data_IF_511032298695
#
_entry.id   IF_511032298695
#
_cell.length_a   1.000
_cell.length_b   1.000
_cell.length_c   1.000
_cell.angle_alpha   90.00
_cell.angle_beta   90.00
_cell.angle_gamma   90.00
#
_symmetry.space_group_name_H-M   'P 1'
#
loop_
_entity.id
_entity.type
_entity.pdbx_description
1 polymer ?
#
# COMPACT_ATOMS: atom_id res chain seq x y z
N UNK A 1 83.50 -86.14 13.29
CA UNK A 1 82.74 -84.98 13.01
C UNK A 1 82.62 -83.76 12.34
N UNK A 2 81.83 -83.90 11.72
CA UNK A 2 81.79 -82.40 10.70
C UNK A 2 80.87 -81.60 11.16
N UNK A 3 81.14 -80.32 11.85
CA UNK A 3 80.02 -79.21 12.68
C UNK A 3 79.45 -78.29 11.60
N UNK A 4 78.35 -78.59 11.18
CA UNK A 4 77.42 -77.64 10.43
C UNK A 4 77.79 -76.33 10.22
N UNK A 5 78.17 -76.06 9.16
CA UNK A 5 78.20 -74.03 8.97
C UNK A 5 76.77 -73.91 8.53
N UNK A 6 76.10 -73.31 9.64
CA UNK A 6 74.95 -72.09 8.95
C UNK A 6 74.90 -71.26 8.50
N UNK A 7 75.50 -71.25 7.63
CA UNK A 7 75.34 -69.85 6.67
C UNK A 7 73.90 -68.87 7.10
N UNK A 8 73.80 -67.94 6.78
CA UNK A 8 72.89 -67.17 8.19
C UNK A 8 71.50 -66.78 6.35
N UNK A 9 70.86 -67.43 7.01
CA UNK A 9 69.50 -67.99 5.10
C UNK A 9 69.40 -66.45 5.27
N UNK A 10 69.03 -66.31 3.92
CA UNK A 10 68.31 -64.94 3.16
C UNK A 10 67.20 -64.74 3.49
N UNK A 11 66.49 -66.01 4.58
CA UNK A 11 65.14 -65.17 5.42
C UNK A 11 64.89 -63.91 5.80
N UNK A 12 66.09 -63.05 6.61
CA UNK A 12 66.17 -61.73 7.21
C UNK A 12 66.45 -61.40 6.07
N UNK A 13 66.74 -61.40 4.46
CA UNK A 13 66.42 -60.14 3.30
C UNK A 13 65.41 -60.42 2.82
N UNK A 14 64.19 -61.79 2.76
CA UNK A 14 63.50 -61.98 2.22
C UNK A 14 62.28 -61.36 3.29
N UNK A 15 62.42 -61.04 4.40
CA UNK A 15 61.69 -60.92 5.89
C UNK A 15 61.64 -59.35 5.50
N UNK A 16 62.87 -58.24 4.88
CA UNK A 16 62.72 -56.87 5.15
C UNK A 16 61.95 -56.74 3.55
N UNK A 17 62.75 -57.72 2.31
CA UNK A 17 61.75 -57.60 1.29
C UNK A 17 60.39 -57.55 1.21
N UNK A 18 59.77 -58.63 1.94
CA UNK A 18 58.64 -58.73 2.37
C UNK A 18 57.23 -57.80 3.14
N UNK A 19 58.21 -57.19 4.09
CA UNK A 19 57.99 -56.28 4.49
C UNK A 19 57.76 -54.41 4.08
N UNK A 20 59.07 -54.46 2.92
CA UNK A 20 58.74 -53.57 2.16
C UNK A 20 57.14 -53.48 0.75
N UNK A 21 57.40 -55.45 0.28
CA UNK A 21 56.44 -55.49 -0.49
C UNK A 21 54.91 -55.01 0.04
N UNK A 22 55.05 -55.71 1.24
CA UNK A 22 53.87 -55.24 2.60
C UNK A 22 53.31 -53.92 2.53
N UNK A 23 54.25 -53.02 2.85
CA UNK A 23 54.32 -51.69 2.68
C UNK A 23 53.68 -50.97 1.72
N UNK A 24 54.16 -51.20 0.24
CA UNK A 24 53.99 -50.89 -0.59
C UNK A 24 52.68 -51.19 -1.09
N UNK A 25 52.00 -52.76 -0.31
CA UNK A 25 51.13 -52.94 -0.82
C UNK A 25 49.82 -52.06 -0.50
N UNK A 26 49.89 -51.93 1.39
CA UNK A 26 49.24 -50.59 2.21
C UNK A 26 49.29 -49.04 1.80
N UNK A 27 50.58 -49.19 0.97
CA UNK A 27 50.40 -47.64 0.43
C UNK A 27 49.40 -47.35 -0.58
N UNK A 28 49.29 -48.51 -1.59
CA UNK A 28 48.93 -48.35 -2.79
C UNK A 28 47.37 -48.64 -2.44
N UNK A 29 47.03 -49.42 -1.48
CA UNK A 29 45.42 -50.16 -0.88
C UNK A 29 45.03 -48.86 -0.23
N UNK A 30 45.54 -48.11 0.79
CA UNK A 30 45.06 -46.79 1.47
C UNK A 30 45.24 -46.02 0.32
N UNK A 31 45.82 -45.56 -0.88
CA UNK A 31 45.66 -45.11 -1.58
C UNK A 31 44.26 -44.86 -2.70
N UNK A 32 44.37 -46.60 -3.06
CA UNK A 32 42.58 -46.85 -3.95
C UNK A 32 41.39 -47.03 -3.06
N UNK A 33 41.43 -47.35 -1.55
CA UNK A 33 40.64 -46.99 -0.89
C UNK A 33 40.01 -45.82 -0.36
N UNK A 34 40.75 -44.42 -0.13
CA UNK A 34 40.32 -42.93 -0.10
C UNK A 34 40.36 -42.70 -1.35
N UNK A 35 40.39 -42.77 -2.58
CA UNK A 35 40.15 -42.56 -4.01
C UNK A 35 38.86 -43.13 -4.48
N UNK A 36 38.04 -44.56 -4.20
CA UNK A 36 36.93 -45.04 -4.34
C UNK A 36 36.00 -44.77 -3.63
N UNK A 37 36.28 -44.35 -2.81
CA UNK A 37 35.28 -43.76 -1.81
C UNK A 37 34.51 -42.35 -2.58
N UNK A 38 35.41 -41.19 -3.42
CA UNK A 38 35.39 -40.39 -3.78
C UNK A 38 34.61 -39.72 -4.69
N UNK A 39 34.31 -40.59 -5.73
CA UNK A 39 33.64 -40.56 -7.56
C UNK A 39 32.12 -40.52 -7.06
N UNK A 40 31.87 -41.60 -5.74
CA UNK A 40 30.64 -41.99 -5.66
C UNK A 40 29.63 -40.76 -5.22
N UNK A 41 30.25 -40.40 -4.00
CA UNK A 41 30.23 -39.15 -3.13
C UNK A 41 30.15 -37.97 -4.05
N UNK A 42 30.99 -37.14 -4.72
CA UNK A 42 30.40 -36.07 -5.72
C UNK A 42 29.51 -35.99 -6.49
N UNK A 43 29.30 -37.26 -7.27
CA UNK A 43 28.24 -37.15 -8.32
C UNK A 43 26.80 -37.00 -7.01
N UNK A 44 26.03 -37.87 -6.12
CA UNK A 44 25.35 -38.02 -5.17
C UNK A 44 25.63 -36.34 -4.68
N UNK A 45 26.53 -35.90 -4.07
CA UNK A 45 26.09 -34.32 -3.79
C UNK A 45 25.71 -33.31 -5.04
N UNK A 46 26.27 -33.59 -5.76
CA UNK A 46 25.80 -32.45 -7.01
C UNK A 46 24.04 -32.84 -7.38
N UNK A 47 23.82 -33.93 -7.53
CA UNK A 47 22.29 -33.91 -7.74
C UNK A 47 21.38 -33.59 -6.65
N UNK A 48 22.03 -34.22 -5.26
CA UNK A 48 20.94 -33.41 -4.38
C UNK A 48 20.93 -32.04 -4.23
N UNK A 49 22.44 -30.68 -4.23
CA UNK A 49 22.67 -29.73 -4.36
C UNK A 49 21.17 -28.73 -5.34
N UNK A 50 21.24 -29.39 -6.33
CA UNK A 50 20.58 -29.27 -7.72
C UNK A 50 18.78 -29.34 -6.99
N UNK A 51 18.73 -30.14 -6.38
CA UNK A 51 16.83 -30.50 -6.55
C UNK A 51 17.16 -29.07 -4.74
N UNK A 52 18.19 -29.04 -4.05
CA UNK A 52 17.68 -28.18 -2.75
C UNK A 52 17.39 -27.09 -3.41
N UNK A 53 18.42 -26.50 -4.28
CA UNK A 53 18.66 -25.13 -4.63
C UNK A 53 17.16 -24.86 -5.44
N UNK A 54 16.33 -25.96 -5.68
CA UNK A 54 15.27 -25.67 -6.71
C UNK A 54 13.88 -25.75 -5.64
N UNK A 55 13.77 -26.49 -4.63
CA UNK A 55 13.15 -26.73 -3.88
C UNK A 55 13.27 -26.99 -2.67
N UNK A 56 14.35 -26.78 -2.25
CA UNK A 56 14.33 -27.18 -0.99
C UNK A 56 14.08 -25.61 -0.02
N UNK A 57 14.04 -26.66 1.60
CA UNK A 57 14.01 -25.51 2.83
C UNK A 57 15.07 -25.18 3.68
N UNK A 58 15.62 -23.92 3.69
CA UNK A 58 17.03 -23.52 4.46
C UNK A 58 17.43 -24.20 5.14
N UNK A 59 16.63 -25.21 6.12
CA UNK A 59 17.70 -26.63 6.87
C UNK A 59 17.82 -27.17 6.03
N UNK A 60 17.20 -27.63 4.94
CA UNK A 60 17.73 -28.97 3.64
C UNK A 60 18.95 -28.23 3.27
N UNK A 61 19.22 -27.32 2.98
CA UNK A 61 20.78 -26.49 2.68
C UNK A 61 21.68 -26.81 3.61
N UNK A 62 21.17 -25.88 5.03
CA UNK A 62 22.44 -26.47 5.73
C UNK A 62 22.45 -27.69 6.28
N UNK A 63 21.89 -28.40 6.18
CA UNK A 63 22.20 -30.00 6.40
C UNK A 63 22.64 -30.64 5.36
N UNK A 64 22.56 -30.85 4.61
CA UNK A 64 23.70 -30.68 3.92
C UNK A 64 25.15 -30.56 4.11
N UNK A 65 25.41 -29.41 4.37
CA UNK A 65 26.99 -28.77 4.83
C UNK A 65 27.58 -29.60 5.97
N UNK A 66 26.00 -30.23 7.01
CA UNK A 66 26.39 -30.80 8.15
C UNK A 66 27.07 -32.40 7.73
N UNK A 67 26.51 -32.56 6.72
CA UNK A 67 26.58 -33.99 6.15
C UNK A 67 28.22 -34.01 5.45
N UNK A 68 28.33 -32.89 4.10
CA UNK A 68 29.62 -32.72 3.84
C UNK A 68 30.78 -33.01 4.89
N UNK A 69 30.80 -31.84 5.80
CA UNK A 69 31.29 -31.73 7.06
C UNK A 69 31.78 -33.28 7.69
N UNK A 70 30.99 -33.90 8.20
CA UNK A 70 30.82 -35.23 8.45
C UNK A 70 31.79 -36.14 7.82
N UNK A 71 31.78 -35.76 6.62
CA UNK A 71 32.77 -36.75 6.01
C UNK A 71 34.14 -36.40 5.97
N UNK A 72 34.32 -35.23 5.66
CA UNK A 72 35.33 -34.29 5.57
C UNK A 72 36.49 -34.46 6.76
N UNK A 73 35.68 -34.47 8.23
CA UNK A 73 36.11 -34.89 9.48
C UNK A 73 36.53 -36.51 9.52
N UNK A 74 35.86 -37.74 8.85
CA UNK A 74 35.87 -39.28 8.77
C UNK A 74 37.11 -39.12 8.01
N UNK A 75 37.07 -38.34 6.98
CA UNK A 75 38.41 -38.58 6.18
C UNK A 75 39.62 -37.87 6.87
N UNK A 76 39.81 -36.70 7.70
CA UNK A 76 40.66 -36.21 8.38
C UNK A 76 41.60 -37.35 9.64
N UNK A 77 40.43 -38.14 9.80
CA UNK A 77 40.63 -39.03 10.77
C UNK A 77 41.06 -40.35 10.38
N UNK A 78 40.59 -40.75 9.62
CA UNK A 78 41.47 -41.89 8.80
C UNK A 78 42.52 -41.81 8.80
N UNK A 79 43.29 -40.53 7.78
CA UNK A 79 44.28 -40.08 7.49
C UNK A 79 45.41 -39.92 8.61
N UNK A 80 44.61 -39.35 10.02
CA UNK A 80 46.00 -39.42 11.19
C UNK A 80 45.56 -41.00 11.60
N UNK A 81 44.86 -41.87 11.31
CA UNK A 81 44.92 -43.15 11.55
C UNK A 81 45.93 -43.72 10.81
N UNK A 82 45.82 -43.57 9.73
CA UNK A 82 47.46 -44.18 8.53
C UNK A 82 48.21 -43.77 8.94
N UNK A 83 48.82 -42.62 8.97
CA UNK A 83 49.89 -41.61 9.34
C UNK A 83 50.33 -42.09 10.79
N UNK A 84 49.97 -43.02 11.69
CA UNK A 84 49.90 -43.70 13.00
C UNK A 84 50.58 -44.96 13.27
N UNK A 85 49.58 -45.63 11.99
CA UNK A 85 50.26 -46.95 11.99
C UNK A 85 51.58 -47.15 10.60
N UNK A 86 51.55 -45.92 10.23
CA UNK A 86 52.76 -45.93 9.27
C UNK A 86 54.15 -46.05 10.28
N UNK A 87 53.68 -45.17 11.30
CA UNK A 87 54.93 -44.58 12.21
C UNK A 87 55.68 -45.86 12.99
N UNK A 88 54.35 -46.34 13.71
CA UNK A 88 54.38 -48.21 14.36
C UNK A 88 54.80 -48.71 13.50
N UNK A 89 54.81 -49.05 12.15
CA UNK A 89 55.15 -50.36 11.36
C UNK A 89 56.77 -50.02 11.26
N UNK A 90 57.06 -48.37 10.73
CA UNK A 90 58.72 -47.72 10.72
C UNK A 90 59.28 -48.52 12.15
N UNK A 91 58.78 -48.18 13.51
CA UNK A 91 59.16 -48.18 14.26
C UNK A 91 59.55 -49.67 14.94
N UNK A 92 58.68 -50.76 14.60
CA UNK A 92 58.41 -52.03 15.06
C UNK A 92 60.22 -52.50 14.05
N UNK A 93 60.14 -52.44 13.02
CA UNK A 93 60.85 -52.72 12.59
C UNK A 93 62.11 -52.33 12.19
N UNK A 94 62.78 -50.89 13.02
CA UNK A 94 63.98 -50.35 13.42
C UNK A 94 64.16 -51.12 15.09
N UNK A 95 63.20 -51.91 15.69
CA UNK A 95 63.75 -52.45 16.50
C UNK A 95 64.10 -53.70 16.55
N UNK A 96 63.30 -54.23 15.53
CA UNK A 96 63.45 -55.84 14.90
C UNK A 96 65.14 -55.77 13.92
N UNK A 97 64.96 -55.35 13.17
CA UNK A 97 66.65 -54.74 12.59
C UNK A 97 67.39 -54.05 13.94
N UNK A 98 67.83 -53.75 14.86
CA UNK A 98 68.51 -53.53 15.81
C UNK A 98 68.78 -54.61 16.67
N UNK A 99 67.52 -55.85 16.65
CA UNK A 99 67.69 -57.08 17.65
C UNK A 99 68.61 -57.99 16.92
N UNK A 100 68.51 -57.57 15.51
CA UNK A 100 69.31 -58.71 14.29
C UNK A 100 70.66 -58.61 14.27
N UNK A 101 70.77 -57.00 14.28
CA UNK A 101 72.44 -56.20 14.20
C UNK A 101 73.07 -57.06 14.89
N UNK A 102 72.59 -56.84 16.75
CA UNK A 102 72.83 -56.82 17.88
C UNK A 102 73.34 -58.43 17.75
N UNK A 103 72.95 -59.49 17.74
CA UNK A 103 72.96 -60.97 17.72
C UNK A 103 73.83 -61.27 16.53
N UNK A 104 74.05 -60.65 15.44
CA UNK A 104 74.85 -61.00 14.69
C UNK A 104 75.88 -60.53 15.15
N UNK A 105 76.34 -59.27 15.40
CA UNK A 105 77.77 -58.32 15.87
C UNK A 105 78.38 -59.59 16.63
N UNK A 106 77.55 -60.10 18.05
CA UNK A 106 78.23 -61.46 18.70
C UNK A 106 78.36 -62.52 18.27
N UNK A 107 77.60 -63.10 17.84
CA UNK A 107 77.97 -64.49 17.01
C UNK A 107 78.83 -64.05 16.02
N UNK A 108 79.42 -63.29 14.90
CA UNK A 108 80.33 -62.91 14.32
C UNK A 108 81.68 -62.33 15.15
N UNK A 109 81.85 -61.59 16.74
CA UNK A 109 83.02 -61.77 17.08
C UNK A 109 83.19 -62.83 17.89
N UNK A 110 82.64 -64.06 18.41
CA UNK A 110 82.72 -65.16 18.39
C UNK A 110 83.04 -66.16 17.48
N UNK A 111 82.84 -66.32 16.10
CA UNK A 111 82.83 -67.37 14.92
C UNK A 111 84.15 -66.76 14.65
N UNK A 112 84.21 -65.80 14.06
CA UNK A 112 84.79 -65.36 12.68
C UNK A 112 86.18 -65.06 13.24
N UNK A 113 87.10 -65.64 12.33
CA UNK A 113 89.01 -65.47 11.99
C UNK A 113 89.35 -63.91 11.80
N UNK A 114 88.23 -63.27 11.97
CA UNK A 114 88.25 -61.77 11.65
C UNK A 114 88.38 -60.95 13.30
N UNK A 115 89.44 -59.90 13.08
CA UNK A 115 89.78 -58.97 14.28
C UNK A 115 88.38 -58.15 14.54
N UNK A 116 88.04 -58.04 15.46
CA UNK A 116 87.08 -57.29 16.02
C UNK A 116 86.60 -55.73 15.44
N UNK A 117 87.64 -54.94 15.07
CA UNK A 117 86.88 -53.83 14.63
C UNK A 117 86.60 -54.32 13.23
N UNK A 118 87.06 -55.04 12.44
CA UNK A 118 86.97 -55.87 10.89
C UNK A 118 85.27 -56.08 10.65
N UNK A 119 84.68 -56.69 11.61
CA UNK A 119 83.17 -56.92 12.32
C UNK A 119 82.28 -55.96 12.34
N UNK A 120 83.18 -54.96 13.20
CA UNK A 120 82.21 -54.05 13.55
C UNK A 120 81.97 -53.17 12.39
N UNK A 121 82.85 -53.22 11.26
CA UNK A 121 82.89 -52.55 10.46
C UNK A 121 82.14 -52.83 9.06
N UNK A 122 81.90 -54.37 9.34
CA UNK A 122 80.73 -54.89 8.15
C UNK A 122 79.63 -54.55 8.84
N UNK A 123 79.24 -55.00 10.12
CA UNK A 123 77.80 -54.81 10.37
C UNK A 123 77.51 -52.87 10.68
N UNK A 124 78.49 -52.22 10.40
CA UNK A 124 78.33 -51.02 10.47
C UNK A 124 77.91 -50.49 8.80
N UNK A 125 78.52 -51.14 7.97
CA UNK A 125 78.26 -51.30 6.57
C UNK A 125 76.76 -51.68 6.13
N UNK A 126 76.21 -52.53 6.62
CA UNK A 126 75.03 -53.29 7.03
C UNK A 126 73.67 -52.22 7.29
N UNK A 127 74.36 -51.64 8.29
CA UNK A 127 73.63 -50.60 9.66
C UNK A 127 73.25 -49.90 8.61
N UNK A 128 74.10 -48.93 8.26
CA UNK A 128 73.94 -47.83 7.09
C UNK A 128 73.34 -47.92 6.14
N UNK A 129 73.20 -49.22 5.37
CA UNK A 129 72.27 -49.30 4.51
C UNK A 129 71.38 -49.53 4.82
N UNK A 130 70.65 -50.17 5.97
CA UNK A 130 69.38 -50.24 6.33
C UNK A 130 68.77 -49.03 6.65
N UNK A 131 69.53 -48.29 7.66
CA UNK A 131 69.38 -46.68 7.84
C UNK A 131 68.61 -46.41 6.71
N UNK A 132 69.43 -46.06 5.56
CA UNK A 132 69.14 -45.72 4.02
C UNK A 132 67.77 -46.05 3.77
N UNK A 133 67.65 -47.85 3.78
CA UNK A 133 66.12 -47.94 3.50
C UNK A 133 65.04 -47.14 5.00
N UNK A 134 65.14 -47.43 5.85
CA UNK A 134 64.05 -46.86 6.64
C UNK A 134 64.09 -45.61 6.66
N UNK A 135 65.54 -44.99 6.26
CA UNK A 135 64.89 -43.25 5.90
C UNK A 135 63.72 -42.54 4.79
N UNK A 136 64.56 -43.74 3.33
CA UNK A 136 63.83 -43.45 2.29
C UNK A 136 62.03 -43.95 2.25
N UNK A 137 61.72 -45.01 3.67
CA UNK A 137 60.43 -45.36 3.67
C UNK A 137 60.02 -43.86 4.50
N UNK A 138 60.01 -44.01 5.15
CA UNK A 138 59.63 -42.52 6.16
C UNK A 138 59.38 -41.45 5.78
N UNK A 139 60.26 -40.77 4.27
CA UNK A 139 60.19 -39.79 3.44
C UNK A 139 59.32 -40.20 2.77
N UNK A 140 58.94 -41.76 2.03
CA UNK A 140 57.86 -41.88 1.32
C UNK A 140 56.36 -42.05 2.00
N UNK A 141 56.27 -42.04 3.14
CA UNK A 141 55.03 -42.09 4.28
C UNK A 141 54.89 -40.90 4.39
N UNK A 142 55.93 -39.59 4.59
CA UNK A 142 55.79 -38.36 5.21
C UNK A 142 55.00 -37.53 3.62
N UNK A 143 55.58 -38.24 2.38
CA UNK A 143 55.05 -37.41 0.59
C UNK A 143 54.14 -37.99 0.92
N UNK A 144 53.44 -39.37 0.66
CA UNK A 144 52.18 -40.49 0.52
C UNK A 144 50.60 -39.31 1.62
N UNK A 145 51.37 -38.65 2.74
CA UNK A 145 50.55 -38.45 3.93
C UNK A 145 50.24 -36.38 3.09
N UNK A 146 51.58 -36.16 3.05
CA UNK A 146 51.35 -34.94 2.35
C UNK A 146 50.25 -34.44 1.25
N UNK A 147 50.33 -35.64 0.17
CA UNK A 147 49.43 -35.20 -1.37
C UNK A 147 48.34 -36.02 -0.73
N UNK A 148 47.82 -36.96 0.64
CA UNK A 148 46.36 -37.24 0.62
C UNK A 148 45.95 -35.65 1.62
N UNK A 149 46.70 -35.41 2.57
CA UNK A 149 46.45 -33.99 3.31
C UNK A 149 45.71 -33.04 2.02
N UNK A 150 46.71 -32.52 1.14
CA UNK A 150 46.95 -31.54 0.16
C UNK A 150 45.32 -32.34 -0.72
N UNK A 151 45.07 -32.91 -0.78
CA UNK A 151 44.40 -33.82 -1.89
C UNK A 151 42.42 -33.39 -1.18
N UNK A 152 42.64 -33.75 0.46
CA UNK A 152 41.46 -33.56 0.88
C UNK A 152 41.29 -32.08 1.35
N UNK A 153 41.92 -31.34 1.22
CA UNK A 153 41.80 -29.73 1.68
C UNK A 153 41.52 -29.26 0.33
N UNK A 154 42.14 -29.65 -0.60
CA UNK A 154 41.26 -29.10 -2.22
C UNK A 154 40.12 -29.23 -2.48
N UNK A 155 39.87 -30.89 -1.70
CA UNK A 155 38.59 -31.30 -1.75
C UNK A 155 37.45 -30.28 -1.47
N UNK A 156 37.44 -30.27 -0.11
CA UNK A 156 36.99 -29.32 1.11
C UNK A 156 36.66 -27.87 0.83
N UNK A 157 37.78 -27.73 0.16
CA UNK A 157 37.59 -25.77 -0.62
C UNK A 157 36.85 -25.75 -1.55
N UNK A 158 36.74 -26.95 -2.36
CA UNK A 158 36.05 -26.89 -3.96
C UNK A 158 34.37 -27.31 -2.82
N UNK A 159 33.66 -28.02 -2.02
CA UNK A 159 32.49 -28.46 -1.88
C UNK A 159 32.43 -27.34 -1.10
N UNK A 160 33.22 -26.50 -0.66
CA UNK A 160 32.80 -24.77 0.19
C UNK A 160 32.13 -24.22 -0.98
N UNK A 161 33.14 -23.71 -1.59
CA UNK A 161 32.57 -22.92 -2.50
C UNK A 161 31.15 -23.42 -3.49
N UNK A 162 31.12 -24.43 -3.94
CA UNK A 162 29.93 -24.92 -4.90
C UNK A 162 29.21 -24.84 -3.45
N UNK A 163 28.52 -25.18 -2.35
CA UNK A 163 27.71 -24.74 -1.19
C UNK A 163 27.53 -23.55 -1.08
N UNK A 164 28.32 -22.47 -1.08
CA UNK A 164 28.50 -21.17 -0.68
C UNK A 164 27.74 -20.57 -2.36
N UNK A 165 27.85 -21.06 -3.63
CA UNK A 165 27.67 -21.00 -4.55
C UNK A 165 26.00 -20.80 -4.85
N UNK A 166 25.57 -22.15 -4.36
CA UNK A 166 24.11 -22.64 -3.94
C UNK A 166 23.68 -21.78 -3.10
N UNK A 167 23.81 -22.24 -2.11
CA UNK A 167 23.54 -20.74 -1.14
C UNK A 167 22.80 -19.29 -1.61
N UNK A 168 23.75 -19.20 -2.17
CA UNK A 168 23.79 -17.60 -2.74
C UNK A 168 22.75 -17.98 -3.40
N UNK A 169 22.63 -18.78 -4.18
CA UNK A 169 21.53 -18.84 -5.78
C UNK A 169 19.83 -19.03 -4.61
N UNK A 170 19.77 -19.89 -3.75
CA UNK A 170 18.86 -20.52 -3.19
C UNK A 170 18.33 -18.91 -2.12
N UNK A 171 19.47 -18.13 -1.43
CA UNK A 171 18.76 -16.87 -0.96
C UNK A 171 18.36 -16.21 -2.08
N UNK A 172 18.60 -15.42 -3.19
CA UNK A 172 18.52 -14.97 -4.19
C UNK A 172 17.04 -15.38 -5.06
N UNK A 173 17.01 -16.51 -5.19
CA UNK A 173 15.42 -16.82 -5.16
C UNK A 173 14.52 -16.86 -4.84
N UNK A 174 14.57 -16.54 -3.60
CA UNK A 174 13.71 -16.93 -1.87
C UNK A 174 13.41 -15.15 -2.42
N UNK A 175 14.31 -14.23 -1.91
CA UNK A 175 14.28 -12.78 -2.06
C UNK A 175 13.58 -12.51 -3.66
N UNK A 176 13.71 -12.93 -5.05
CA UNK A 176 12.74 -12.85 -5.59
C UNK A 176 11.21 -13.58 -5.29
N UNK A 177 11.09 -14.56 -4.54
CA UNK A 177 9.68 -14.94 -4.14
C UNK A 177 8.76 -13.80 -3.80
N UNK A 178 9.80 -13.34 -2.56
CA UNK A 178 8.89 -12.39 -1.58
C UNK A 178 8.66 -11.14 -2.36
N UNK A 179 9.18 -10.67 -3.07
CA UNK A 179 9.30 -9.44 -4.26
C UNK A 179 8.06 -9.91 -4.61
N UNK A 180 8.36 -10.51 -5.21
CA UNK A 180 7.11 -11.38 -6.53
C UNK A 180 5.58 -11.59 -5.55
N UNK A 181 5.67 -12.06 -4.79
CA UNK A 181 4.74 -12.09 -3.67
C UNK A 181 3.92 -10.68 -3.14
N UNK A 182 5.01 -10.01 -2.87
CA UNK A 182 4.84 -8.36 -2.52
C UNK A 182 4.20 -7.70 -3.54
N UNK A 183 5.16 -7.66 -4.68
CA UNK A 183 4.25 -7.44 -6.32
C UNK A 183 2.91 -7.51 -6.52
N UNK A 184 2.31 -9.07 -6.45
CA UNK A 184 0.99 -9.54 -6.70
C UNK A 184 0.23 -9.26 -5.44
N UNK A 185 0.60 -8.39 -4.59
CA UNK A 185 -0.51 -7.86 -3.49
C UNK A 185 -0.80 -6.32 -3.60
N UNK A 186 0.13 -5.63 -4.75
CA UNK A 186 -0.08 -4.22 -4.68
C UNK A 186 -1.10 -4.41 -6.20
N UNK A 187 -0.60 -5.47 -7.14
CA UNK A 187 -0.97 -5.50 -8.60
C UNK A 187 -3.16 -6.08 -7.45
N UNK A 188 -3.23 -6.73 -6.98
CA UNK A 188 -4.79 -7.01 -6.72
C UNK A 188 -4.99 -5.87 -5.87
N UNK A 189 -4.88 -5.32 -5.50
CA UNK A 189 -5.07 -3.87 -4.85
C UNK A 189 -5.71 -2.77 -6.09
N UNK A 190 -4.84 -2.36 -6.89
CA UNK A 190 -5.10 -1.70 -8.20
C UNK A 190 -7.16 -2.39 -8.80
N UNK A 191 -7.09 -3.21 -8.67
CA UNK A 191 -8.21 -4.16 -9.64
C UNK A 191 -9.48 -3.83 -8.20
N UNK A 192 -9.13 -4.46 -7.53
CA UNK A 192 -10.11 -3.82 -6.03
C UNK A 192 -10.32 -2.23 -5.70
N UNK A 193 -9.42 -1.76 -5.66
CA UNK A 193 -9.67 0.04 -5.63
C UNK A 193 -9.75 0.75 -6.68
N UNK A 194 -10.34 0.33 -7.90
CA UNK A 194 -10.53 0.54 -9.26
C UNK A 194 -12.15 0.06 -9.12
N UNK A 195 -12.60 -1.12 -8.88
CA UNK A 195 -13.67 -1.46 -8.13
C UNK A 195 -14.58 -0.39 -7.24
N UNK A 196 -14.23 -0.12 -6.02
CA UNK A 196 -14.33 0.83 -5.09
C UNK A 196 -14.67 2.26 -5.03
N UNK A 197 -13.17 2.61 -6.09
CA UNK A 197 -13.52 3.62 -6.49
C UNK A 197 -14.73 4.08 -7.51
N UNK A 198 -14.90 3.42 -8.79
CA UNK A 198 -16.04 2.84 -9.65
C UNK A 198 -17.55 2.92 -8.82
N UNK A 199 -17.12 2.51 -7.89
CA UNK A 199 -19.12 2.12 -7.24
C UNK A 199 -18.88 3.49 -6.33
N UNK A 200 -18.08 4.17 -5.88
CA UNK A 200 -17.73 5.22 -5.17
C UNK A 200 -17.90 6.74 -5.80
N UNK A 201 -17.48 6.36 -6.97
CA UNK A 201 -17.56 8.06 -7.58
C UNK A 201 -19.16 7.71 -8.56
N UNK A 202 -19.92 6.11 -8.79
CA UNK A 202 -21.26 6.44 -8.93
C UNK A 202 -22.31 7.12 -7.66
N UNK A 203 -22.02 6.52 -6.17
CA UNK A 203 -21.93 7.37 -5.04
C UNK A 203 -22.25 9.05 -5.09
N UNK A 204 -20.72 9.44 -5.46
CA UNK A 204 -20.88 10.81 -5.57
C UNK A 204 -21.49 11.57 -6.77
N UNK A 205 -22.16 11.03 -7.59
CA UNK A 205 -22.99 11.68 -8.66
C UNK A 205 -24.49 11.41 -8.13
N UNK A 206 -24.94 10.90 -6.88
CA UNK A 206 -25.96 10.52 -6.46
C UNK A 206 -26.21 11.67 -5.10
N UNK A 207 -24.99 11.80 -4.61
CA UNK A 207 -24.76 12.56 -3.55
C UNK A 207 -24.38 14.04 -3.40
N UNK A 208 -24.40 14.50 -4.64
CA UNK A 208 -23.72 15.65 -5.09
C UNK A 208 -25.45 16.77 -5.00
N UNK A 209 -26.66 15.93 -4.37
CA UNK A 209 -27.76 16.95 -3.40
C UNK A 209 -27.56 17.67 -2.56
N UNK A 210 -26.81 17.84 -1.40
CA UNK A 210 -26.35 18.33 -0.50
C UNK A 210 -24.86 18.48 -0.22
N UNK A 211 -24.49 19.86 -0.19
CA UNK A 211 -23.02 19.93 -0.36
C UNK A 211 -22.42 20.48 1.31
N UNK A 212 -22.85 19.86 2.43
CA UNK A 212 -22.02 19.43 3.50
C UNK A 212 -21.23 18.30 3.53
N UNK A 213 -22.23 16.91 2.47
CA UNK A 213 -21.69 15.82 2.33
C UNK A 213 -20.49 15.15 1.74
N UNK A 214 -19.92 16.56 0.69
CA UNK A 214 -18.84 16.14 -0.47
C UNK A 214 -17.75 16.26 0.63
N UNK A 215 -17.42 17.10 1.28
CA UNK A 215 -16.39 17.39 2.58
C UNK A 215 -15.95 16.01 3.41
N UNK A 216 -17.46 16.09 3.81
CA UNK A 216 -16.96 14.19 4.52
C UNK A 216 -16.47 12.91 3.79
N UNK A 217 -16.91 12.79 2.37
CA UNK A 217 -16.71 12.22 1.36
C UNK A 217 -15.70 12.11 1.08
N UNK A 218 -15.03 13.30 0.84
CA UNK A 218 -13.55 13.28 0.29
C UNK A 218 -12.71 12.78 1.40
N UNK A 219 -12.77 13.02 2.98
CA UNK A 219 -12.29 12.82 4.24
C UNK A 219 -12.18 11.15 4.13
N UNK A 220 -13.24 10.80 4.28
CA UNK A 220 -13.44 9.65 3.96
C UNK A 220 -12.69 8.91 2.98
N UNK A 221 -12.49 9.50 1.93
CA UNK A 221 -12.09 8.70 0.86
C UNK A 221 -10.31 8.64 1.07
N UNK A 222 -9.89 9.92 1.60
CA UNK A 222 -8.50 10.39 1.84
C UNK A 222 -7.89 9.01 3.01
N UNK A 223 -9.00 9.07 4.30
CA UNK A 223 -8.55 7.88 5.15
C UNK A 223 -8.65 6.56 4.64
N UNK A 224 -9.32 6.22 3.83
CA UNK A 224 -9.48 4.79 3.20
C UNK A 224 -8.01 4.75 2.45
N UNK A 225 -7.58 5.84 1.32
CA UNK A 225 -6.16 5.30 0.87
C UNK A 225 -5.26 5.13 1.83
N UNK A 226 -5.15 6.17 2.84
CA UNK A 226 -4.01 6.03 4.14
C UNK A 226 -3.98 4.68 4.44
N UNK A 227 -5.69 4.42 4.84
CA UNK A 227 -5.59 3.04 5.82
C UNK A 227 -4.69 2.16 4.74
N UNK A 228 -4.85 2.05 3.62
CA UNK A 228 -4.01 1.02 2.64
C UNK A 228 -2.70 1.37 2.58
N UNK A 229 -2.36 2.09 1.77
CA UNK A 229 -0.86 2.72 2.51
C UNK A 229 -0.79 1.93 3.62
N UNK A 230 -0.77 2.26 4.86
CA UNK A 230 -0.77 1.74 6.37
C UNK A 230 -0.26 0.26 6.26
N UNK A 231 -1.39 -0.37 5.78
CA UNK A 231 -1.38 -1.79 5.23
C UNK A 231 -0.01 -2.06 4.36
N UNK A 232 -0.22 -1.64 3.47
CA UNK A 232 1.11 -1.76 2.45
C UNK A 232 2.34 -1.63 3.30
N UNK A 233 2.51 -1.06 3.87
CA UNK A 233 3.71 -0.66 4.92
C UNK A 233 3.96 -1.61 5.69
N UNK A 234 2.76 -2.21 6.55
CA UNK A 234 2.61 -3.22 7.48
C UNK A 234 3.60 -4.81 6.85
N UNK A 235 3.18 -5.14 5.67
CA UNK A 235 3.50 -5.93 4.62
C UNK A 235 4.85 -6.10 4.48
N UNK A 236 5.48 -4.41 4.20
CA UNK A 236 7.30 -4.50 3.80
C UNK A 236 7.52 -4.71 5.18
N UNK A 237 7.35 -4.78 6.55
CA UNK A 237 7.93 -5.30 7.44
C UNK A 237 7.63 -6.65 7.63
N UNK A 238 6.86 -7.45 7.30
CA UNK A 238 6.57 -8.70 7.05
C UNK A 238 7.56 -9.09 5.98
N UNK A 239 7.58 -8.27 4.90
CA UNK A 239 8.80 -8.76 4.32
C UNK A 239 9.90 -8.76 4.50
N UNK A 240 9.98 -7.75 5.28
CA UNK A 240 11.62 -7.47 6.09
C UNK A 240 12.12 -8.55 7.09
N UNK A 241 11.13 -8.83 7.94
CA UNK A 241 11.21 -10.50 8.78
C UNK A 241 11.66 -11.74 7.94
N UNK A 242 11.25 -11.41 7.34
CA UNK A 242 11.29 -12.69 6.16
C UNK A 242 12.32 -12.53 5.28
N UNK A 243 12.88 -11.89 4.87
CA UNK A 243 13.96 -11.61 4.30
C UNK A 243 15.46 -11.59 5.55
N UNK A 244 14.99 -11.30 6.29
CA UNK A 244 15.84 -11.38 7.47
C UNK A 244 16.36 -12.88 8.01
N UNK A 245 15.06 -13.65 7.77
CA UNK A 245 14.91 -14.88 8.19
C UNK A 245 15.95 -15.86 7.13
N UNK A 246 16.37 -15.24 5.75
CA UNK A 246 17.32 -15.61 5.11
C UNK A 246 18.81 -15.62 5.49
N UNK A 247 18.96 -15.07 6.44
CA UNK A 247 20.41 -14.50 7.07
C UNK A 247 21.25 -14.00 5.51
N UNK A 248 20.55 -12.91 5.31
CA UNK A 248 21.06 -11.59 4.82
C UNK A 248 21.94 -10.80 5.43
N UNK A 249 22.44 -9.56 5.43
CA UNK A 249 23.27 -8.64 6.04
C UNK A 249 21.90 -7.83 6.39
N UNK A 250 22.13 -7.09 7.25
CA UNK A 250 21.75 -5.57 7.91
C UNK A 250 21.33 -4.71 6.32
N UNK A 251 22.46 -4.18 5.88
CA UNK A 251 22.32 -3.54 4.78
C UNK A 251 21.82 -4.24 3.19
N UNK A 252 21.76 -5.52 3.22
CA UNK A 252 21.20 -6.49 1.84
C UNK A 252 19.48 -6.03 2.06
N UNK A 253 19.27 -6.53 2.80
CA UNK A 253 17.82 -6.86 3.43
C UNK A 253 17.35 -5.04 3.49
N UNK A 254 17.93 -3.93 3.85
CA UNK A 254 18.17 -2.31 3.57
C UNK A 254 17.79 -2.22 2.42
N UNK A 255 18.80 -2.29 1.10
CA UNK A 255 18.73 -1.88 0.39
C UNK A 255 17.65 -2.93 -0.37
N UNK A 256 17.25 -4.14 -0.42
CA UNK A 256 16.13 -4.96 -1.14
C UNK A 256 14.95 -3.95 -0.61
N UNK A 257 14.66 -3.55 0.56
CA UNK A 257 13.48 -2.83 0.74
C UNK A 257 13.50 -1.37 0.08
N UNK A 258 14.65 -0.48 0.32
CA UNK A 258 14.77 0.56 -0.27
C UNK A 258 14.80 1.07 -2.01
N UNK A 259 15.04 -0.25 -2.81
CA UNK A 259 14.84 -0.47 -3.82
C UNK A 259 14.15 -0.70 -4.95
N UNK A 260 13.69 -2.07 -3.86
CA UNK A 260 12.46 -2.41 -4.66
C UNK A 260 10.86 -2.49 -3.80
N UNK A 261 11.07 -2.82 -2.60
CA UNK A 261 9.23 -2.63 -2.06
C UNK A 261 9.00 -0.98 -1.80
N UNK A 262 9.84 -0.13 -1.03
CA UNK A 262 9.20 0.91 -1.18
C UNK A 262 8.99 2.09 -2.78
N UNK A 263 9.62 1.77 -3.64
CA UNK A 263 8.95 2.72 -4.66
C UNK A 263 8.09 2.23 -5.24
N UNK A 264 7.44 0.80 -5.29
CA UNK A 264 6.71 -0.05 -5.64
C UNK A 264 5.44 1.02 -5.21
N UNK A 265 5.05 0.96 -3.02
CA UNK A 265 4.20 2.20 -2.54
C UNK A 265 4.31 3.18 -2.85
N UNK A 266 5.52 3.77 -2.81
CA UNK A 266 5.68 5.32 -3.48
C UNK A 266 5.03 5.80 -4.82
N UNK A 267 5.08 4.53 -5.90
CA UNK A 267 4.42 5.09 -6.89
C UNK A 267 2.76 4.79 -6.50
N UNK A 268 1.79 3.87 -5.93
CA UNK A 268 0.68 3.68 -5.82
C UNK A 268 0.08 4.99 -5.13
N UNK A 269 0.77 5.26 -4.08
CA UNK A 269 0.39 6.37 -3.17
C UNK A 269 0.78 7.72 -4.08
N UNK A 270 1.32 8.21 -4.94
CA UNK A 270 1.33 9.18 -6.12
C UNK A 270 0.30 9.42 -7.20
N UNK A 271 0.07 8.06 -7.61
CA UNK A 271 -1.14 8.05 -8.50
C UNK A 271 -1.95 8.28 -7.63
N UNK A 272 -2.60 7.66 -6.39
CA UNK A 272 -3.55 8.17 -5.68
C UNK A 272 -4.11 9.73 -5.20
N UNK A 273 -2.93 10.03 -4.96
CA UNK A 273 -2.35 11.61 -4.45
C UNK A 273 -3.17 12.09 -5.08
N UNK A 274 -2.71 11.91 -7.15
CA UNK A 274 -2.79 12.62 -8.38
C UNK A 274 -4.30 12.56 -8.33
N UNK A 275 -4.81 11.56 -8.07
CA UNK A 275 -6.64 11.54 -8.48
C UNK A 275 -7.31 12.09 -7.07
N UNK A 276 -6.60 12.16 -6.00
CA UNK A 276 -7.80 12.73 -4.94
C UNK A 276 -7.58 14.32 -5.08
N UNK A 277 -6.12 14.72 -5.65
CA UNK A 277 -5.99 16.36 -6.34
C UNK A 277 -7.06 16.65 -7.38
N UNK A 278 -7.17 15.65 -8.29
CA UNK A 278 -8.14 15.98 -9.52
C UNK A 278 -9.65 15.81 -9.39
N UNK A 279 -9.75 14.89 -8.30
CA UNK A 279 -11.00 15.27 -7.65
C UNK A 279 -11.92 16.61 -7.13
N UNK A 280 -10.65 16.78 -6.06
CA UNK A 280 -10.50 18.35 -5.52
C UNK A 280 -10.77 18.91 -6.22
N UNK A 281 -10.14 19.44 -7.21
CA UNK A 281 -10.53 20.60 -8.41
C UNK A 281 -11.72 20.62 -8.58
N UNK A 282 -12.12 19.30 -9.12
CA UNK A 282 -13.33 18.60 -9.80
C UNK A 282 -14.65 19.94 -9.55
N UNK A 283 -14.59 19.46 -7.99
CA UNK A 283 -15.67 19.65 -6.78
C UNK A 283 -15.62 21.10 -6.27
N UNK A 284 -14.32 21.73 -7.00
CA UNK A 284 -13.88 23.36 -6.70
C UNK A 284 -14.78 23.82 -7.44
N UNK A 285 -14.85 22.90 -8.73
CA UNK A 285 -15.41 23.86 -9.75
C UNK A 285 -16.79 23.65 -10.06
N UNK A 286 -17.05 22.62 -9.69
CA UNK A 286 -18.40 22.12 -9.68
C UNK A 286 -19.51 23.36 -8.20
N UNK A 287 -18.71 23.43 -6.82
CA UNK A 287 -19.21 23.96 -6.22
C UNK A 287 -19.27 25.72 -6.52
N UNK A 288 -18.12 26.15 -7.42
CA UNK A 288 -18.06 27.99 -7.83
C UNK A 288 -19.39 27.40 -8.72
N UNK A 289 -19.43 26.95 -9.81
CA UNK A 289 -20.74 26.83 -10.37
C UNK A 289 -21.85 27.28 -9.88
N UNK A 290 -22.32 26.12 -8.97
CA UNK A 290 -23.63 26.41 -8.02
C UNK A 290 -23.12 27.45 -7.54
N UNK A 291 -22.91 28.12 -6.76
CA UNK A 291 -22.91 29.41 -6.45
C UNK A 291 -23.01 30.60 -7.10
N UNK A 292 -22.33 30.44 -8.42
CA UNK A 292 -22.37 31.29 -9.29
C UNK A 292 -24.40 31.52 -9.94
N UNK A 293 -25.04 29.93 -10.31
CA UNK A 293 -25.81 30.17 -10.64
C UNK A 293 -26.71 30.54 -9.48
N UNK A 294 -27.15 30.05 -8.15
CA UNK A 294 -27.01 30.18 -7.29
C UNK A 294 -27.69 32.18 -7.27
N UNK A 295 -26.29 32.90 -7.35
CA UNK A 295 -26.41 33.99 -6.97
C UNK A 295 -27.30 34.64 -8.08
N UNK A 296 -27.26 34.22 -9.69
CA UNK A 296 -28.19 34.84 -10.70
C UNK A 296 -29.34 34.21 -10.45
N UNK A 297 -30.22 33.21 -9.78
CA UNK A 297 -31.50 32.75 -9.79
C UNK A 297 -32.10 33.93 -8.36
N UNK A 298 -30.75 34.17 -7.67
CA UNK A 298 -31.42 35.11 -6.61
C UNK A 298 -31.28 36.66 -7.08
N UNK A 299 -30.53 36.85 -7.66
CA UNK A 299 -30.78 38.19 -8.65
C UNK A 299 -32.11 38.50 -9.46
N UNK A 300 -32.09 37.72 -9.88
CA UNK A 300 -34.12 36.95 -11.14
C UNK A 300 -34.81 37.14 -9.83
N UNK A 301 -34.72 36.36 -8.64
CA UNK A 301 -36.15 36.21 -7.86
C UNK A 301 -36.35 37.32 -6.93
N UNK A 302 -35.23 38.34 -6.92
CA UNK A 302 -34.96 39.49 -5.98
C UNK A 302 -35.79 40.29 -7.42
N UNK A 303 -35.38 40.88 -8.12
CA UNK A 303 -36.15 41.53 -9.31
C UNK A 303 -37.74 41.04 -9.51
N UNK A 304 -38.02 39.79 -9.85
CA UNK A 304 -39.02 39.23 -9.58
C UNK A 304 -40.38 39.60 -8.73
N UNK A 305 -39.71 39.47 -7.13
CA UNK A 305 -40.20 39.70 -5.98
C UNK A 305 -40.78 41.48 -6.14
N UNK A 306 -39.31 42.22 -6.13
CA UNK A 306 -39.28 44.10 -6.31
C UNK A 306 -40.35 43.94 -7.19
N UNK A 307 -41.08 44.09 -8.76
CA UNK A 307 -41.79 44.07 -9.01
C UNK A 307 -43.33 43.68 -9.04
N UNK A 308 -43.66 42.28 -8.06
CA UNK A 308 -45.06 42.21 -7.38
C UNK A 308 -44.89 43.34 -6.20
N UNK A 309 -43.99 43.75 -5.56
CA UNK A 309 -44.05 44.66 -4.14
C UNK A 309 -44.65 46.16 -4.96
N UNK A 310 -43.78 46.45 -6.13
CA UNK A 310 -44.03 47.76 -6.92
C UNK A 310 -45.74 47.99 -7.12
N UNK A 311 -46.03 46.55 -7.87
CA UNK A 311 -47.64 46.30 -8.20
C UNK A 311 -48.67 46.59 -6.83
N UNK A 312 -48.12 46.01 -6.19
CA UNK A 312 -48.88 45.86 -4.55
C UNK A 312 -49.32 47.19 -4.15
N UNK A 313 -48.03 47.95 -4.48
CA UNK A 313 -47.88 49.63 -3.51
C UNK A 313 -48.72 50.33 -4.41
N UNK A 314 -48.76 50.01 -5.89
CA UNK A 314 -49.53 51.11 -6.81
C UNK A 314 -51.18 50.76 -6.57
N UNK A 315 -51.80 49.23 -6.43
CA UNK A 315 -52.77 49.10 -6.34
C UNK A 315 -53.52 49.61 -5.04
N UNK A 316 -52.76 49.57 -3.78
CA UNK A 316 -53.16 50.21 -3.15
C UNK A 316 -53.30 52.06 -3.09
N UNK A 317 -52.30 52.32 -3.44
CA UNK A 317 -52.31 54.36 -3.28
C UNK A 317 -53.92 54.31 -4.97
N UNK A 318 -54.06 53.46 -5.60
CA UNK A 318 -55.40 53.27 -6.41
C UNK A 318 -56.72 53.19 -5.50
N UNK A 319 -56.60 52.10 -4.57
CA UNK A 319 -57.56 51.95 -3.56
C UNK A 319 -57.31 52.61 -2.29
N UNK A 320 -56.79 53.22 -2.15
CA UNK A 320 -57.05 55.03 -1.28
C UNK A 320 -57.06 56.34 -1.99
N UNK A 321 -57.30 56.51 -3.31
CA UNK A 321 -57.54 57.23 -4.16
C UNK A 321 -59.28 57.33 -4.48
N UNK A 322 -59.73 56.05 -4.50
CA UNK A 322 -61.43 56.03 -4.91
C UNK A 322 -61.66 55.88 -3.36
N UNK A 323 -61.34 55.37 -2.08
CA UNK A 323 -61.37 55.45 -0.77
C UNK A 323 -61.36 57.40 -0.60
N UNK A 324 -60.85 57.58 -0.56
CA UNK A 324 -60.85 59.35 -0.81
C UNK A 324 -61.62 60.08 -1.44
N UNK A 325 -61.87 59.76 -2.46
CA UNK A 325 -63.05 60.09 -3.27
C UNK A 325 -64.53 59.98 -2.36
N UNK A 326 -64.58 58.59 -1.94
CA UNK A 326 -66.38 58.01 -1.57
C UNK A 326 -66.17 59.02 -0.66
N UNK A 327 -65.21 58.97 0.68
CA UNK A 327 -65.10 59.98 2.02
C UNK A 327 -65.48 61.34 1.92
N UNK A 328 -65.03 61.67 0.75
CA UNK A 328 -64.87 63.42 0.67
C UNK A 328 -66.52 63.45 0.06
N UNK A 329 -66.87 62.83 -0.73
CA UNK A 329 -68.53 62.54 -1.16
C UNK A 329 -69.44 62.25 0.09
N UNK A 330 -68.81 61.71 1.08
CA UNK A 330 -69.87 61.37 2.21
C UNK A 330 -70.05 62.29 3.10
N UNK A 331 -68.56 63.20 3.43
CA UNK A 331 -68.53 64.39 4.38
C UNK A 331 -68.96 65.55 3.55
N UNK A 332 -69.31 65.29 2.33
CA UNK A 332 -69.71 66.60 1.28
C UNK A 332 -71.28 66.60 1.73
N UNK A 333 -72.37 65.28 1.61
CA UNK A 333 -73.50 65.02 1.76
C UNK A 333 -73.72 65.44 3.14
N UNK A 334 -73.37 64.93 4.02
CA UNK A 334 -73.34 65.46 5.70
C UNK A 334 -73.32 66.32 5.99
N UNK A 335 -72.82 68.00 5.16
CA UNK A 335 -72.37 68.64 5.47
C UNK A 335 -73.60 69.10 5.08
N UNK A 336 -74.08 68.87 3.43
CA UNK A 336 -75.23 69.39 2.81
C UNK A 336 -76.08 69.00 3.73
N UNK A 337 -76.85 67.93 4.06
CA UNK A 337 -78.23 67.60 4.69
C UNK A 337 -78.11 68.00 5.97
N UNK A 338 -76.77 68.40 6.65
CA UNK A 338 -77.01 69.31 8.05
C UNK A 338 -77.40 70.49 8.12
N UNK A 339 -76.92 71.11 6.68
CA UNK A 339 -77.85 72.45 6.43
C UNK A 339 -78.91 72.59 6.02
N UNK A 340 -79.53 71.53 4.90
CA UNK A 340 -80.61 71.12 4.86
C UNK A 340 -81.76 70.97 5.98
N UNK A 341 -81.26 70.37 6.90
CA UNK A 341 -82.09 70.16 8.30
C UNK A 341 -82.46 71.46 8.90
N UNK A 342 -81.07 72.12 9.36
CA UNK A 342 -81.56 73.46 10.42
C UNK A 342 -82.19 74.23 9.39
N UNK A 343 -82.32 74.57 8.17
CA UNK A 343 -83.62 74.87 7.46
C UNK A 343 -84.95 74.62 7.27
N UNK A 344 -85.13 72.80 7.43
CA UNK A 344 -86.33 72.71 7.62
C UNK A 344 -87.16 72.36 8.90
N UNK A 345 -86.09 72.65 9.94
CA UNK A 345 -86.41 72.76 11.15
C UNK A 345 -87.28 74.49 11.51
N UNK A 346 -86.41 75.26 10.61
CA UNK A 346 -86.61 76.58 10.68
C UNK A 346 -88.43 76.81 9.71
N UNK A 347 -88.50 76.02 8.48
CA UNK A 347 -89.74 75.93 7.98
C UNK A 347 -90.95 75.01 8.74
N UNK A 348 -90.22 74.12 9.76
CA UNK A 348 -91.29 73.58 10.88
C UNK A 348 -92.19 74.30 11.47
N UNK A 349 -90.89 75.31 12.28
CA UNK A 349 -91.51 76.28 13.29
C UNK A 349 -92.43 77.60 12.33
N UNK A 350 -92.05 77.98 11.18
CA UNK A 350 -92.98 78.38 10.72
C UNK A 350 -94.14 77.87 10.61
N UNK A 351 -94.38 76.57 9.97
CA UNK A 351 -95.53 76.10 9.45
C UNK A 351 -96.40 75.98 11.25
N UNK A 352 -95.84 76.07 12.12
CA UNK A 352 -96.30 75.77 13.68
C UNK A 352 -97.02 76.94 14.01
N UNK A 353 -96.69 78.49 13.41
CA UNK A 353 -96.82 79.46 13.65
C UNK A 353 -97.88 80.17 12.80
N UNK A 354 -98.54 79.40 11.91
CA UNK A 354 -99.19 80.01 10.88
C UNK A 354 -100.74 80.66 11.75
N UNK A 355 -101.26 81.71 11.08
CA UNK A 355 -102.70 82.15 11.66
C UNK A 355 -104.00 82.44 10.60
N UNK A 356 -103.37 81.42 9.52
CA UNK A 356 -105.11 81.26 8.62
C UNK A 356 -104.75 79.58 7.69
N UNK A 357 -105.43 79.29 7.50
CA UNK A 357 -105.26 78.04 6.92
C UNK A 357 -104.67 78.05 5.45
N UNK A 358 -105.24 79.25 4.58
CA UNK A 358 -104.47 79.52 3.20
C UNK A 358 -102.63 80.07 3.23
N UNK A 359 -102.38 80.19 4.71
CA UNK A 359 -101.02 80.59 4.92
C UNK A 359 -100.40 79.46 4.97
N UNK A 360 -100.86 78.52 6.11
CA UNK A 360 -100.55 77.09 6.25
C UNK A 360 -100.43 76.43 5.19
N UNK A 361 -101.43 76.37 4.29
CA UNK A 361 -101.40 75.22 3.04
C UNK A 361 -100.02 76.09 2.30
N UNK A 362 -99.83 77.34 2.04
CA UNK A 362 -98.33 77.94 1.10
C UNK A 362 -97.04 77.50 1.91
N UNK A 363 -97.09 77.59 3.28
CA UNK A 363 -96.29 77.64 3.76
C UNK A 363 -95.66 75.82 3.82
N UNK A 364 -96.77 74.78 3.85
CA UNK A 364 -96.46 73.42 3.71
C UNK A 364 -96.02 72.91 2.31
N UNK A 365 -96.69 73.44 1.33
CA UNK A 365 -96.07 73.47 0.09
C UNK A 365 -94.76 73.79 -0.60
N UNK A 366 -94.67 74.97 0.48
CA UNK A 366 -92.93 75.55 0.31
C UNK A 366 -92.13 73.96 1.07
N UNK A 367 -92.50 73.63 2.37
CA UNK A 367 -91.73 72.65 2.96
C UNK A 367 -91.82 70.96 2.28
N UNK A 368 -93.23 70.85 1.13
CA UNK A 368 -92.87 69.94 0.41
C UNK A 368 -92.13 69.60 -0.58
N UNK A 369 -92.05 71.19 -1.67
CA UNK A 369 -91.02 71.44 -2.46
C UNK A 369 -89.70 71.35 -2.12
N UNK A 370 -89.18 72.09 -0.64
CA UNK A 370 -88.07 72.20 -0.28
C UNK A 370 -87.61 70.16 0.34
N UNK A 371 -88.43 69.48 0.44
CA UNK A 371 -88.47 68.12 0.98
C UNK A 371 -88.01 67.40 -0.45
N UNK A 372 -88.66 68.24 -1.85
CA UNK A 372 -88.20 67.01 -3.13
C UNK A 372 -86.98 67.55 -3.48
N UNK A 373 -86.51 69.13 -3.10
CA UNK A 373 -85.00 69.10 -3.72
C UNK A 373 -84.05 68.43 -2.30
N UNK A 374 -84.19 68.43 -1.65
CA UNK A 374 -83.27 67.24 -0.74
C UNK A 374 -83.29 66.06 -1.31
N UNK A 375 -84.47 65.39 -1.77
CA UNK A 375 -84.80 63.98 -1.90
C UNK A 375 -83.99 64.15 -3.25
N UNK A 376 -84.05 64.98 -4.49
CA UNK A 376 -83.35 64.65 -5.69
C UNK A 376 -81.66 64.98 -5.47
N UNK A 377 -81.28 66.06 -4.52
CA UNK A 377 -79.91 66.10 -4.34
C UNK A 377 -79.46 64.93 -3.70
N UNK A 378 -80.08 64.48 -2.62
CA UNK A 378 -79.57 62.60 -1.98
C UNK A 378 -79.57 61.63 -3.30
N UNK A 379 -80.24 61.59 -4.30
CA UNK A 379 -80.27 60.66 -5.31
C UNK A 379 -78.75 60.97 -6.29
N UNK A 380 -79.05 62.40 -6.35
CA UNK A 380 -77.14 62.83 -7.30
C UNK A 380 -76.07 62.39 -6.50
N UNK A 381 -76.00 62.29 -5.13
CA UNK A 381 -74.72 61.69 -4.29
C UNK A 381 -74.73 60.29 -4.39
N UNK A 382 -76.22 59.64 -4.12
CA UNK A 382 -75.89 58.48 -4.47
C UNK A 382 -75.08 57.92 -6.14
N UNK A 383 -76.06 58.84 -6.76
CA UNK A 383 -75.18 58.43 -8.64
C UNK A 383 -73.97 58.98 -8.46
N UNK A 384 -73.02 59.63 -7.25
CA UNK A 384 -71.77 60.40 -7.59
C UNK A 384 -71.13 59.03 -6.91
N UNK A 385 -71.23 58.40 -6.15
CA UNK A 385 -70.67 57.42 -5.21
C UNK A 385 -71.00 56.13 -6.36
N UNK A 386 -72.00 55.89 -7.14
CA UNK A 386 -72.13 55.04 -7.97
C UNK A 386 -70.71 54.88 -9.13
N UNK A 387 -71.19 56.09 -9.32
CA UNK A 387 -70.04 56.57 -10.44
C UNK A 387 -68.57 56.22 -10.32
N UNK A 388 -68.14 56.83 -8.78
CA UNK A 388 -66.95 56.45 -8.27
C UNK A 388 -66.70 54.79 -8.29
N UNK A 389 -67.84 53.99 -7.88
CA UNK A 389 -67.40 52.98 -7.63
C UNK A 389 -67.21 52.10 -9.16
N UNK A 390 -68.25 52.87 -10.07
CA UNK A 390 -67.85 51.72 -11.05
C UNK A 390 -66.94 52.22 -11.98
N UNK A 391 -65.70 52.83 -11.68
CA UNK A 391 -65.01 52.83 -12.35
C UNK A 391 -63.47 51.99 -11.45
N UNK A 392 -64.01 51.95 -10.09
CA UNK A 392 -62.84 50.88 -9.76
C UNK A 392 -62.75 49.60 -10.69
N UNK A 393 -63.47 48.74 -11.08
CA UNK A 393 -62.82 47.45 -12.08
C UNK A 393 -62.06 47.73 -13.14
N UNK A 394 -62.18 49.14 -13.99
CA UNK A 394 -61.35 49.54 -14.61
C UNK A 394 -59.83 50.06 -14.31
N UNK A 395 -59.98 50.35 -13.38
CA UNK A 395 -58.59 50.89 -12.61
C UNK A 395 -57.95 49.31 -12.64
N UNK A 396 -58.50 48.76 -11.59
CA UNK A 396 -57.72 47.68 -11.18
C UNK A 396 -57.47 46.97 -12.56
N UNK A 397 -58.32 46.78 -13.77
CA UNK A 397 -57.78 46.27 -14.95
C UNK A 397 -56.33 47.01 -15.42
N UNK A 398 -56.62 48.29 -15.63
CA UNK A 398 -55.37 49.18 -16.02
C UNK A 398 -53.57 48.74 -15.05
N UNK A 399 -54.09 48.22 -13.89
CA UNK A 399 -52.79 48.20 -12.86
C UNK A 399 -52.25 46.46 -13.40
N UNK A 400 -53.12 45.74 -13.35
CA UNK A 400 -53.22 44.55 -13.86
C UNK A 400 -52.09 44.26 -14.75
N UNK A 401 -52.46 45.15 -16.11
CA UNK A 401 -52.11 45.08 -17.44
C UNK A 401 -50.67 45.72 -17.66
N UNK A 402 -50.28 46.85 -16.78
CA UNK A 402 -49.19 47.37 -16.37
C UNK A 402 -48.53 46.43 -15.75
N UNK A 403 -48.72 45.71 -14.83
CA UNK A 403 -48.13 44.56 -13.83
C UNK A 403 -47.43 43.00 -14.73
N UNK A 404 -48.68 42.77 -15.86
CA UNK A 404 -48.34 41.85 -16.73
C UNK A 404 -47.40 42.22 -18.00
N UNK A 405 -47.38 43.11 -18.44
CA UNK A 405 -46.14 44.19 -19.16
C UNK A 405 -45.49 44.29 -18.71
N UNK A 406 -45.02 44.72 -17.19
CA UNK A 406 -44.13 44.48 -16.81
C UNK A 406 -42.87 43.16 -16.61
N UNK A 407 -43.74 42.28 -16.55
CA UNK A 407 -43.39 40.62 -16.11
C UNK A 407 -43.15 40.41 -17.60
N UNK A 408 -43.80 40.35 -18.65
CA UNK A 408 -43.43 40.24 -19.76
C UNK A 408 -42.07 40.61 -20.65
N UNK A 409 -41.99 41.89 -20.54
CA UNK A 409 -40.33 42.46 -20.50
C UNK A 409 -39.34 42.02 -19.41
N UNK A 410 -39.94 41.89 -17.94
CA UNK A 410 -38.50 41.00 -17.38
C UNK A 410 -38.28 39.91 -17.87
N UNK A 411 -39.55 39.03 -18.06
CA UNK A 411 -38.88 37.47 -18.61
C UNK A 411 -38.83 37.37 -20.06
N UNK A 412 -38.88 38.56 -21.21
CA UNK A 412 -38.67 38.24 -22.65
C UNK A 412 -39.74 37.45 -22.68
N UNK A 413 -41.12 37.14 -22.59
CA UNK A 413 -42.08 36.41 -22.71
C UNK A 413 -42.79 37.04 -24.03
N UNK A 414 -42.68 36.93 -25.08
CA UNK A 414 -43.48 36.93 -25.99
C UNK A 414 -45.21 37.40 -25.64
N UNK A 415 -45.81 38.35 -26.33
CA UNK A 415 -47.24 39.21 -25.90
C UNK A 415 -47.82 37.82 -26.16
N UNK A 416 -48.15 37.20 -25.54
CA UNK A 416 -48.99 36.21 -25.92
C UNK A 416 -50.68 36.32 -25.38
N UNK A 417 -51.11 37.19 -24.63
CA UNK A 417 -52.02 37.72 -24.05
C UNK A 417 -52.37 39.40 -24.95
N UNK A 418 -52.66 39.64 -25.98
CA UNK A 418 -53.32 40.24 -26.70
C UNK A 418 -54.77 39.88 -26.76
N UNK A 419 -55.56 40.53 -24.88
CA UNK A 419 -57.07 40.40 -24.92
C UNK A 419 -57.74 40.94 -26.23
#
# INVERSE_FOLDING_TARGET
>A
MCENKEVPSGKVYRQLFDAQAQLSRSLLAGRTDCLSSEDNTTLQHQQVVVFIVQQGQHQEVCGLWEQVEKEVKLKKTRIMELNHRLTESEAQRMDEIRAVLRKYCYLLEKISFLLPPDVHRLIHTEATMLNQSLLANRRSAARLLLLLQEENLQQESLLRLHWEDCLSRWRKSRVNEVIDRFRSLCSRDEDQQLISVQQMKQTQRDLTERHGLHADSLHQQRCCYEQVWQDGLSEVELCKEALSALQLSEEEVNDVVSSQLLPLIGRNQRQDEEQLAALDVCSDSVSRHARSLSRCVFVVMRAAALLWETHNCRLQSREEEVQRHLDDLRHSQQRYLQRKKVHLDDLLGGLRQESSEDALKTSLDRAVLYLQDVKHSCRQCVSDQWEALDRLPSLLLEELLSYSSSLSSFYQLGHTYTL
#
